data_IF_162096855912
#
_entry.id   IF_162096855912
#
_cell.length_a   1.000
_cell.length_b   1.000
_cell.length_c   1.000
_cell.angle_alpha   90.00
_cell.angle_beta   90.00
_cell.angle_gamma   90.00
#
_symmetry.space_group_name_H-M   'P 1'
#
loop_
_entity.id
_entity.type
_entity.pdbx_description
1 polymer ?
#
# COMPACT_ATOMS: atom_id res chain seq x y z
N UNK A 1 -27.43 13.38 -38.16
CA UNK A 1 -28.30 12.87 -36.62
C UNK A 1 -27.73 11.51 -36.70
N UNK A 2 -27.00 10.82 -37.00
CA UNK A 2 -26.42 9.37 -36.37
C UNK A 2 -24.59 9.90 -35.79
N UNK A 3 -23.89 10.67 -36.19
CA UNK A 3 -22.46 10.99 -35.31
C UNK A 3 -22.99 11.40 -33.95
N UNK A 4 -23.94 12.10 -33.61
CA UNK A 4 -24.19 12.26 -32.32
C UNK A 4 -23.96 11.13 -30.93
N UNK A 5 -25.08 9.98 -31.99
CA UNK A 5 -24.62 8.50 -31.29
C UNK A 5 -23.12 7.81 -31.09
N UNK A 6 -22.95 7.63 -32.12
CA UNK A 6 -21.86 7.06 -32.17
C UNK A 6 -20.72 8.02 -31.03
N UNK A 7 -20.66 9.35 -31.38
CA UNK A 7 -19.72 10.08 -29.94
C UNK A 7 -20.08 9.68 -28.63
N UNK A 8 -21.51 9.79 -28.33
CA UNK A 8 -21.59 9.63 -27.08
C UNK A 8 -21.44 7.98 -26.34
N UNK A 9 -21.61 7.31 -27.50
CA UNK A 9 -21.45 5.41 -27.04
C UNK A 9 -19.76 5.72 -26.72
N UNK A 10 -19.23 6.20 -27.55
CA UNK A 10 -17.32 6.20 -27.87
C UNK A 10 -17.11 6.97 -26.19
N UNK A 11 -18.07 7.97 -26.21
CA UNK A 11 -17.45 8.43 -24.79
C UNK A 11 -18.17 7.53 -23.30
N UNK A 12 -19.23 6.95 -23.64
CA UNK A 12 -19.52 5.68 -22.54
C UNK A 12 -18.83 4.54 -22.44
N UNK A 13 -18.74 4.26 -23.84
CA UNK A 13 -17.49 3.08 -23.76
C UNK A 13 -16.01 3.23 -23.34
N UNK A 14 -15.91 4.79 -23.02
CA UNK A 14 -14.51 5.41 -22.95
C UNK A 14 -14.30 5.63 -21.29
N UNK A 15 -15.59 6.03 -21.06
CA UNK A 15 -15.77 6.11 -19.43
C UNK A 15 -15.87 4.78 -18.81
N UNK A 16 -16.61 3.83 -19.47
CA UNK A 16 -16.44 2.33 -18.70
C UNK A 16 -15.59 2.29 -18.54
N UNK A 17 -14.46 1.90 -19.45
CA UNK A 17 -12.81 1.21 -19.31
C UNK A 17 -11.99 2.01 -18.47
N UNK A 18 -12.54 3.26 -18.65
CA UNK A 18 -11.61 3.84 -18.04
C UNK A 18 -12.10 3.78 -16.37
N UNK A 19 -12.98 3.97 -15.68
CA UNK A 19 -13.68 3.72 -14.69
C UNK A 19 -13.20 1.80 -14.04
N UNK A 20 -13.35 0.99 -15.29
CA UNK A 20 -13.08 -0.51 -14.75
C UNK A 20 -11.58 -0.62 -14.86
N UNK A 21 -10.85 0.21 -15.58
CA UNK A 21 -9.32 -0.16 -15.09
C UNK A 21 -9.23 0.28 -13.93
N UNK A 22 -9.40 1.87 -13.86
CA UNK A 22 -9.33 2.20 -12.59
C UNK A 22 -9.67 1.63 -10.92
N UNK A 23 -11.23 1.40 -11.06
CA UNK A 23 -11.43 0.84 -9.63
C UNK A 23 -11.61 -0.87 -9.73
N UNK A 24 -11.59 -1.59 -10.73
CA UNK A 24 -11.11 -3.16 -10.99
C UNK A 24 -10.27 -3.50 -10.01
N UNK A 25 -8.71 -3.31 -9.71
CA UNK A 25 -8.43 -3.90 -8.80
C UNK A 25 -8.83 -3.77 -7.57
N UNK A 26 -9.35 -2.27 -7.46
CA UNK A 26 -10.12 -2.34 -5.93
C UNK A 26 -11.33 -3.12 -5.73
N UNK A 27 -12.07 -3.15 -6.66
CA UNK A 27 -13.12 -4.28 -6.87
C UNK A 27 -12.87 -5.64 -6.45
N UNK A 28 -11.99 -6.47 -7.21
CA UNK A 28 -10.77 -7.40 -7.03
C UNK A 28 -10.49 -7.61 -5.78
N UNK A 29 -9.39 -6.60 -5.25
CA UNK A 29 -9.32 -6.92 -3.57
C UNK A 29 -10.26 -6.65 -2.49
N UNK A 30 -11.59 -5.95 -2.77
CA UNK A 30 -12.72 -6.24 -1.61
C UNK A 30 -13.86 -7.32 -1.83
N UNK A 31 -13.35 -8.26 -2.81
CA UNK A 31 -14.04 -9.64 -2.87
C UNK A 31 -13.26 -10.33 -2.19
N UNK A 32 -12.10 -10.52 -2.60
CA UNK A 32 -10.56 -11.31 -1.90
C UNK A 32 -10.68 -11.17 -0.37
N UNK A 33 -11.49 -9.86 -0.02
CA UNK A 33 -11.01 -9.49 1.46
C UNK A 33 -12.36 -11.08 2.30
N UNK A 34 -13.23 -11.34 1.51
CA UNK A 34 -14.56 -12.31 1.98
C UNK A 34 -14.28 -13.44 1.38
N UNK A 35 -12.79 -13.98 0.89
CA UNK A 35 -12.89 -15.42 0.38
C UNK A 35 -11.49 -16.28 1.32
N UNK A 36 -12.06 -17.23 1.67
CA UNK A 36 -11.12 -17.85 2.32
C UNK A 36 -9.51 -18.38 2.09
N UNK A 37 -8.62 -18.87 0.62
CA UNK A 37 -7.64 -18.94 0.72
C UNK A 37 -6.51 -18.00 1.44
N UNK A 38 -5.79 -18.60 1.45
CA UNK A 38 -4.62 -17.87 2.37
C UNK A 38 -3.44 -16.79 1.66
N UNK A 39 -4.20 -16.83 0.06
CA UNK A 39 -3.57 -15.94 -0.77
C UNK A 39 -4.98 -15.45 -1.47
N UNK A 40 -4.89 -13.85 -1.48
CA UNK A 40 -5.76 -12.82 -2.13
C UNK A 40 -6.18 -12.84 -3.36
N UNK A 41 -6.89 -13.97 -3.81
CA UNK A 41 -7.40 -14.21 -5.20
C UNK A 41 -8.90 -14.44 -5.48
N UNK A 42 -9.71 -13.99 -6.05
CA UNK A 42 -11.19 -13.79 -6.83
C UNK A 42 -11.73 -15.34 -7.26
N UNK A 43 -10.67 -16.08 -7.98
CA UNK A 43 -10.77 -17.09 -8.32
C UNK A 43 -9.86 -17.99 -8.07
N UNK A 44 -10.33 -19.72 -7.92
CA UNK A 44 -11.79 -19.66 -7.37
C UNK A 44 -12.65 -19.40 -6.69
N UNK A 45 -13.70 -19.45 -6.25
CA UNK A 45 -14.20 -19.65 -5.09
C UNK A 45 -14.33 -20.43 -3.67
N UNK A 46 -13.65 -20.40 -2.62
CA UNK A 46 -13.77 -21.30 -1.68
C UNK A 46 -14.71 -21.45 -0.49
N UNK A 47 -15.15 -20.34 0.13
CA UNK A 47 -16.21 -19.94 1.36
C UNK A 47 -16.05 -18.73 1.44
N UNK A 48 -17.01 -17.94 1.69
CA UNK A 48 -17.01 -16.62 2.61
C UNK A 48 -16.63 -17.00 3.95
N UNK A 49 -15.70 -15.79 4.31
CA UNK A 49 -15.26 -15.89 5.33
C UNK A 49 -15.07 -13.94 5.74
N UNK A 50 -14.57 -13.96 6.85
CA UNK A 50 -14.29 -12.98 8.08
C UNK A 50 -13.27 -12.65 8.86
N UNK A 51 -12.52 -13.75 8.68
CA UNK A 51 -11.19 -14.12 9.38
C UNK A 51 -10.32 -13.17 9.12
N UNK A 52 -10.27 -12.56 7.88
CA UNK A 52 -8.93 -11.93 7.53
C UNK A 52 -9.08 -10.18 8.26
N UNK A 53 -10.95 -10.11 8.46
CA UNK A 53 -10.69 -8.52 9.22
C UNK A 53 -10.74 -9.18 11.19
N UNK A 54 -10.50 -9.91 11.57
CA UNK A 54 -10.04 -10.08 12.58
C UNK A 54 -8.33 -10.36 13.25
N UNK A 55 -8.17 -11.16 11.54
CA UNK A 55 -6.46 -11.18 11.53
C UNK A 55 -6.01 -9.71 11.64
N UNK A 56 -6.62 -8.50 10.86
CA UNK A 56 -6.10 -7.64 10.60
C UNK A 56 -5.76 -6.58 11.81
N UNK A 57 -6.64 -6.45 12.77
CA UNK A 57 -6.96 -5.93 13.88
C UNK A 57 -6.37 -7.20 14.87
N UNK A 58 -5.28 -7.78 14.89
CA UNK A 58 -4.58 -8.43 15.76
C UNK A 58 -3.13 -8.19 15.20
N UNK A 59 -2.87 -7.78 13.84
CA UNK A 59 -1.42 -7.67 13.47
C UNK A 59 -1.23 -5.90 14.17
N UNK A 60 -0.26 -6.66 15.27
CA UNK A 60 0.30 -5.51 16.08
C UNK A 60 1.15 -4.53 15.18
N UNK A 61 1.77 -4.67 13.89
CA UNK A 61 2.78 -3.77 13.17
C UNK A 61 1.44 -3.53 11.58
N UNK A 62 0.83 -3.63 11.65
CA UNK A 62 -0.64 -3.03 10.64
C UNK A 62 -0.58 -2.04 11.20
N UNK A 63 -1.08 -1.86 13.34
CA UNK A 63 -2.18 -1.15 13.66
C UNK A 63 -0.37 -0.15 14.15
N UNK A 64 0.27 -0.40 14.31
CA UNK A 64 1.72 0.20 14.72
C UNK A 64 2.22 1.29 13.47
N UNK A 65 1.95 0.68 12.45
CA UNK A 65 1.93 1.45 10.40
C UNK A 65 0.70 2.65 10.64
N UNK A 66 -0.45 2.48 11.07
CA UNK A 66 -1.14 3.12 10.97
C UNK A 66 -1.22 4.23 12.40
N UNK A 67 -0.51 3.99 13.36
CA UNK A 67 -0.72 4.91 14.46
C UNK A 67 0.67 5.88 13.77
N UNK A 68 1.68 5.23 13.39
CA UNK A 68 3.06 5.78 13.19
C UNK A 68 2.93 7.30 11.44
N UNK A 69 1.52 6.43 10.79
CA UNK A 69 1.06 7.44 9.71
C UNK A 69 0.48 8.65 9.88
N UNK A 70 -0.21 8.06 11.34
CA UNK A 70 -1.16 9.29 11.57
C UNK A 70 -0.07 10.42 12.24
N UNK A 71 0.71 9.71 12.87
CA UNK A 71 1.85 10.93 13.73
C UNK A 71 2.55 11.50 12.51
N UNK A 72 3.29 10.88 11.45
CA UNK A 72 4.00 11.84 10.35
C UNK A 72 2.97 12.45 9.61
N UNK A 73 1.91 11.99 9.42
CA UNK A 73 0.79 12.63 8.31
C UNK A 73 0.25 14.13 9.06
N UNK A 74 0.41 14.14 10.95
CA UNK A 74 0.04 15.12 11.70
C UNK A 74 1.20 16.29 11.65
N UNK A 75 2.38 16.05 12.11
CA UNK A 75 3.50 16.51 11.81
C UNK A 75 3.82 17.40 10.48
N UNK A 76 3.91 16.49 9.37
CA UNK A 76 4.12 16.70 7.66
C UNK A 76 2.86 18.19 7.76
N UNK A 77 1.38 17.74 8.00
CA UNK A 77 0.43 18.52 8.03
C UNK A 77 1.13 20.11 8.51
N UNK A 78 1.41 19.97 9.31
CA UNK A 78 1.71 21.15 10.50
C UNK A 78 2.94 22.25 10.03
N UNK A 79 4.06 21.23 9.49
CA UNK A 79 5.17 21.86 9.05
C UNK A 79 4.73 22.16 7.42
N UNK A 80 4.15 21.28 6.60
CA UNK A 80 3.89 22.08 5.48
C UNK A 80 2.80 23.12 5.11
N UNK A 81 1.27 23.36 5.58
CA UNK A 81 0.71 23.53 5.67
C UNK A 81 1.53 25.77 6.10
N UNK A 82 2.13 25.18 7.25
CA UNK A 82 2.70 26.89 7.90
C UNK A 82 3.57 27.37 6.79
N UNK A 83 4.78 26.38 6.23
CA UNK A 83 5.66 26.80 5.18
C UNK A 83 5.30 26.93 4.25
N UNK A 84 4.42 26.33 3.43
CA UNK A 84 3.24 26.64 2.49
C UNK A 84 3.00 27.79 2.03
N UNK A 85 2.00 28.21 3.83
CA UNK A 85 1.25 29.36 4.07
C UNK A 85 1.86 30.81 3.56
N UNK A 86 3.28 30.48 4.60
CA UNK A 86 4.60 31.93 4.19
C UNK A 86 5.00 31.89 3.49
N UNK A 87 5.42 30.91 2.69
CA UNK A 87 5.86 30.89 1.28
C UNK A 87 4.85 31.64 0.32
N UNK A 88 3.40 31.24 0.40
CA UNK A 88 2.39 31.54 -0.92
C UNK A 88 2.52 33.60 -0.30
N UNK A 89 2.19 33.90 1.14
CA UNK A 89 2.29 35.23 1.62
C UNK A 89 3.84 35.80 1.09
N UNK A 90 4.64 35.52 1.24
CA UNK A 90 5.56 35.98 0.95
C UNK A 90 5.88 36.51 -0.49
N UNK A 91 5.73 35.16 -1.53
CA UNK A 91 5.26 35.02 -2.89
C UNK A 91 4.57 36.51 -3.33
N UNK A 92 3.99 37.23 -2.39
CA UNK A 92 2.83 38.16 -2.82
C UNK A 92 3.50 39.62 -2.44
N UNK A 93 4.63 39.77 -1.23
CA UNK A 93 5.14 40.78 -1.14
C UNK A 93 6.80 41.16 -0.92
N UNK A 94 7.22 39.63 -1.95
CA UNK A 94 8.18 40.10 -2.37
C UNK A 94 8.75 41.08 -3.80
N UNK A 95 9.97 41.80 -3.91
CA UNK A 95 9.99 42.46 -5.20
C UNK A 95 9.53 42.07 -6.86
N UNK A 96 9.12 42.63 -7.78
CA UNK A 96 8.82 41.92 -9.00
C UNK A 96 9.52 40.95 -9.30
N UNK A 97 11.05 41.88 -9.54
CA UNK A 97 12.29 40.50 -10.04
C UNK A 97 12.66 39.53 -9.48
N UNK A 98 12.11 39.42 -8.28
CA UNK A 98 12.74 38.40 -7.31
C UNK A 98 11.87 37.10 -7.35
N UNK A 99 10.07 37.67 -8.10
CA UNK A 99 9.60 36.51 -7.67
C UNK A 99 9.52 35.17 -8.31
N UNK A 100 9.93 35.13 -9.70
CA UNK A 100 10.41 34.33 -10.39
C UNK A 100 11.51 33.27 -9.88
N UNK A 101 12.54 33.94 -9.15
CA UNK A 101 13.97 32.85 -8.54
C UNK A 101 13.20 32.49 -7.31
N UNK A 102 12.27 33.06 -6.65
CA UNK A 102 11.76 33.06 -5.30
C UNK A 102 10.85 31.45 -5.70
N UNK A 103 9.54 31.89 -6.44
CA UNK A 103 8.94 30.49 -7.42
C UNK A 103 9.27 29.39 -6.92
N UNK A 104 10.60 29.41 -8.01
CA UNK A 104 11.28 28.02 -8.83
C UNK A 104 11.83 27.86 -7.92
N UNK A 105 12.79 28.10 -6.98
CA UNK A 105 13.14 27.82 -5.46
C UNK A 105 12.14 26.92 -4.53
N UNK A 106 11.21 27.19 -4.31
CA UNK A 106 10.20 26.63 -3.39
C UNK A 106 9.54 25.65 -4.40
N UNK A 107 9.29 25.74 -5.99
CA UNK A 107 8.71 24.47 -5.94
C UNK A 107 10.30 23.43 -6.66
N UNK A 108 11.12 23.74 -7.00
CA UNK A 108 12.21 23.03 -7.27
C UNK A 108 12.19 21.38 -6.37
N UNK A 109 11.82 21.41 -5.09
CA UNK A 109 11.87 19.87 -4.66
C UNK A 109 10.87 19.01 -5.23
N UNK A 110 9.78 19.31 -5.86
CA UNK A 110 8.58 18.49 -6.37
C UNK A 110 8.89 18.18 -7.99
N UNK A 111 9.85 18.38 -8.18
CA UNK A 111 11.01 18.05 -9.59
C UNK A 111 11.87 17.06 -8.91
N UNK A 112 12.36 17.22 -7.55
CA UNK A 112 13.11 16.30 -7.59
C UNK A 112 12.28 14.39 -6.91
N UNK A 113 13.13 13.67 -7.62
CA UNK A 113 12.51 12.09 -6.79
C UNK A 113 12.25 12.40 -5.66
N UNK A 114 11.34 11.77 -4.73
CA UNK A 114 11.55 11.08 -4.05
C UNK A 114 12.16 10.88 -2.95
N UNK A 115 12.92 9.49 -3.52
CA UNK A 115 13.98 8.51 -3.26
C UNK A 115 15.50 9.34 -2.83
N UNK A 116 15.61 10.62 -3.85
CA UNK A 116 16.58 11.46 -3.98
C UNK A 116 16.61 12.33 -3.13
N UNK A 117 14.95 12.91 -2.02
CA UNK A 117 14.74 13.32 -0.76
C UNK A 117 14.91 12.59 -0.15
N UNK A 118 14.56 11.16 0.45
CA UNK A 118 14.87 10.19 1.59
C UNK A 118 16.26 10.59 1.40
N UNK A 119 16.73 9.97 0.77
CA UNK A 119 18.53 9.50 0.77
C UNK A 119 19.25 11.05 1.31
N UNK A 120 18.98 12.60 0.60
CA UNK A 120 19.43 12.87 0.96
C UNK A 120 18.92 13.88 2.53
N UNK A 121 17.82 13.62 2.94
CA UNK A 121 17.35 14.00 3.81
C UNK A 121 18.06 13.02 5.17
N UNK A 122 18.19 11.90 4.89
CA UNK A 122 18.80 11.27 6.08
C UNK A 122 20.66 11.55 6.25
N UNK A 123 21.05 11.55 4.87
CA UNK A 123 22.57 11.92 4.85
C UNK A 123 22.66 12.87 5.51
N UNK A 124 21.99 14.17 4.98
CA UNK A 124 22.07 15.53 5.70
C UNK A 124 21.69 15.93 7.16
N UNK A 125 20.90 15.45 7.79
CA UNK A 125 20.70 15.42 9.06
C UNK A 125 21.90 14.40 9.99
N UNK A 126 21.88 13.10 9.62
CA UNK A 126 23.33 12.75 10.20
C UNK A 126 24.37 13.62 10.40
N UNK A 127 24.74 14.11 8.70
CA UNK A 127 26.19 14.67 8.89
C UNK A 127 25.88 16.46 9.94
N UNK A 128 24.46 16.62 10.08
CA UNK A 128 24.66 18.04 11.20
C UNK A 128 24.26 17.28 12.25
N UNK A 129 24.27 15.97 12.68
CA UNK A 129 23.53 15.01 13.74
C UNK A 129 25.47 14.89 14.78
N UNK A 130 26.31 14.64 14.10
CA UNK A 130 27.49 14.69 13.96
C UNK A 130 28.01 15.60 14.43
N UNK A 131 27.78 17.08 13.36
CA UNK A 131 28.61 18.42 13.36
C UNK A 131 28.40 19.06 15.05
N UNK A 132 27.25 19.09 14.88
CA UNK A 132 26.49 19.28 16.69
C UNK A 132 27.40 18.33 17.75
N UNK A 133 28.13 17.10 17.98
CA UNK A 133 28.34 15.87 18.81
C UNK A 133 27.03 15.05 19.02
N UNK A 134 26.28 15.26 18.71
CA UNK A 134 24.59 14.40 19.24
C UNK A 134 25.10 13.17 19.20
N UNK A 135 24.50 11.88 20.06
CA UNK A 135 24.51 10.53 20.11
C UNK A 135 23.50 10.11 18.59
N UNK A 136 23.94 9.16 18.78
CA UNK A 136 23.04 7.98 17.39
C UNK A 136 21.43 8.22 17.83
N UNK A 137 21.16 8.54 18.95
CA UNK A 137 19.92 8.89 19.81
C UNK A 137 19.28 9.28 20.06
N UNK A 138 19.52 10.76 19.49
CA UNK A 138 19.55 12.24 19.09
C UNK A 138 17.96 12.29 18.17
N UNK A 139 17.08 13.32 18.50
CA UNK A 139 15.46 14.03 17.87
C UNK A 139 16.05 14.20 16.39
N UNK A 140 17.52 14.17 16.11
CA UNK A 140 17.49 13.98 14.42
C UNK A 140 17.81 13.37 14.17
N UNK A 141 18.47 12.34 14.55
CA UNK A 141 18.05 10.44 13.67
C UNK A 141 17.23 10.06 14.29
N UNK A 142 16.07 10.48 14.48
CA UNK A 142 14.79 9.24 14.81
C UNK A 142 13.77 9.94 13.49
N UNK A 143 13.68 8.85 12.88
CA UNK A 143 12.84 8.30 11.63
C UNK A 143 11.35 9.09 11.55
N UNK A 144 10.89 9.28 12.67
CA UNK A 144 9.53 10.04 12.82
C UNK A 144 10.11 11.18 11.99
N UNK A 145 11.26 12.29 12.84
CA UNK A 145 11.61 13.22 12.64
C UNK A 145 12.12 13.02 11.33
N UNK A 146 13.31 12.51 10.61
CA UNK A 146 13.37 12.00 9.35
C UNK A 146 12.48 12.16 8.19
N UNK A 147 11.15 11.27 8.77
CA UNK A 147 9.97 11.25 7.63
C UNK A 147 9.11 12.71 7.71
N UNK A 148 8.89 12.93 8.29
CA UNK A 148 8.28 13.85 8.92
C UNK A 148 9.53 16.08 8.02
N UNK A 149 10.42 16.27 8.51
CA UNK A 149 11.38 17.25 7.07
C UNK A 149 11.35 16.82 5.94
N UNK A 150 12.09 15.16 5.75
CA UNK A 150 11.90 14.51 4.29
C UNK A 150 10.65 14.95 3.44
N UNK A 151 9.69 14.72 4.19
CA UNK A 151 8.32 14.65 3.13
C UNK A 151 7.35 16.64 3.08
N UNK A 152 7.73 17.43 4.37
CA UNK A 152 7.47 18.62 4.09
C UNK A 152 8.34 18.99 3.53
N UNK A 153 9.81 19.02 2.93
CA UNK A 153 10.24 19.87 1.57
C UNK A 153 9.53 19.95 0.25
N UNK A 154 8.83 18.79 -0.21
CA UNK A 154 8.04 18.98 -1.13
C UNK A 154 6.74 19.37 -1.03
N UNK A 155 6.29 18.51 0.40
CA UNK A 155 4.76 19.25 0.44
C UNK A 155 4.54 20.38 0.74
N UNK A 156 5.33 21.24 1.13
CA UNK A 156 5.04 22.68 1.45
C UNK A 156 5.08 23.51 -0.22
N UNK A 157 6.06 23.11 -1.05
CA UNK A 157 5.12 23.91 -2.35
C UNK A 157 4.15 23.44 -2.70
N UNK A 158 3.21 21.94 -2.65
CA UNK A 158 1.84 21.96 -2.90
C UNK A 158 1.49 22.26 -2.18
N UNK A 159 1.31 22.63 -0.82
CA UNK A 159 0.57 23.63 -0.32
C UNK A 159 0.38 25.01 -0.63
N UNK A 160 1.71 25.64 -0.73
CA UNK A 160 1.86 27.04 -1.59
C UNK A 160 1.38 27.36 -2.72
N UNK A 161 1.09 26.20 -3.80
CA UNK A 161 0.39 26.56 -4.68
C UNK A 161 -1.21 26.44 -4.90
N UNK A 162 -1.70 25.43 -3.79
CA UNK A 162 -3.14 25.75 -3.33
C UNK A 162 -3.07 26.98 -2.54
N UNK A 163 -2.66 27.80 -1.78
CA UNK A 163 -2.60 28.84 -0.86
C UNK A 163 -2.65 30.33 -2.49
N UNK A 164 -1.41 29.68 -2.69
CA UNK A 164 -1.24 31.10 -3.88
C UNK A 164 -2.67 31.40 -5.16
N UNK A 165 -3.17 30.35 -5.21
CA UNK A 165 -4.48 30.27 -6.15
C UNK A 165 -5.60 30.67 -5.18
N UNK A 166 -5.66 30.61 -4.06
CA UNK A 166 -7.00 31.40 -3.23
C UNK A 166 -6.42 32.76 -3.09
N UNK A 167 -5.00 33.16 -2.53
CA UNK A 167 -4.78 34.56 -2.39
C UNK A 167 -4.31 35.26 -3.42
N UNK A 168 -4.61 34.87 -5.00
CA UNK A 168 -4.60 35.71 -6.40
C UNK A 168 -6.89 36.10 -6.20
N UNK A 169 -7.34 35.63 -5.16
CA UNK A 169 -8.96 36.47 -5.15
C UNK A 169 -9.18 37.17 -4.25
N UNK A 170 -8.09 37.46 -3.52
CA UNK A 170 -7.89 38.01 -2.62
C UNK A 170 -7.63 39.67 -2.46
N UNK A 171 -8.81 40.06 -2.11
CA UNK A 171 -8.69 41.75 -2.83
C UNK A 171 -8.22 42.50 -1.72
N UNK A 172 -6.82 43.17 -1.82
CA UNK A 172 -5.98 43.72 -0.62
C UNK A 172 -6.84 44.72 -0.01
N UNK A 173 -7.88 46.10 -0.95
CA UNK A 173 -8.24 46.39 -0.47
C UNK A 173 -8.76 46.14 1.20
N UNK A 174 -9.31 45.36 1.12
CA UNK A 174 -9.99 44.49 2.75
C UNK A 174 -8.63 44.79 3.78
N UNK A 175 -7.08 44.55 3.32
CA UNK A 175 -6.58 44.94 4.49
C UNK A 175 -6.11 46.05 4.85
N UNK A 176 -6.40 47.31 3.49
CA UNK A 176 -6.04 48.49 3.55
C UNK A 176 -7.10 49.17 4.40
N UNK A 177 -8.75 48.86 4.30
CA UNK A 177 -9.83 49.06 4.86
C UNK A 177 -9.07 48.79 6.55
N UNK A 178 -9.44 48.10 6.70
CA UNK A 178 -8.80 47.38 8.09
C UNK A 178 -7.77 47.93 8.67
N UNK A 179 -6.59 48.55 8.26
CA UNK A 179 -5.51 49.56 9.14
C UNK A 179 -6.02 51.05 8.92
N UNK A 180 -7.04 51.63 7.83
CA UNK A 180 -7.45 52.82 8.14
C UNK A 180 -8.71 53.18 9.34
N UNK A 181 -9.04 51.91 9.35
CA UNK A 181 -10.12 51.74 11.03
C UNK A 181 -8.67 51.62 11.55
N UNK A 182 -7.80 51.90 11.99
CA UNK A 182 -6.84 51.47 13.10
C UNK A 182 -6.01 50.22 13.54
N UNK A 183 -6.55 49.09 12.34
CA UNK A 183 -6.17 47.99 12.96
C UNK A 183 -4.71 47.80 12.53
N UNK A 184 -4.00 46.95 13.76
CA UNK A 184 -2.52 47.19 13.44
C UNK A 184 -2.93 45.61 12.17
N UNK A 185 -1.65 45.47 11.69
CA UNK A 185 -0.91 44.31 10.67
C UNK A 185 -1.28 42.96 11.01
N UNK A 186 -0.99 42.72 12.54
CA UNK A 186 -1.19 41.82 12.93
C UNK A 186 -2.50 41.22 13.19
N UNK A 187 -3.21 42.43 13.20
CA UNK A 187 -4.96 42.26 13.66
C UNK A 187 -5.88 42.69 12.17
N UNK A 188 -5.35 42.78 11.80
CA UNK A 188 -5.76 42.74 10.00
C UNK A 188 -4.97 41.54 9.30
N UNK A 189 -4.20 41.20 9.55
CA UNK A 189 -3.81 39.71 9.43
C UNK A 189 -5.02 38.55 9.87
N UNK A 190 -5.16 38.62 11.33
CA UNK A 190 -5.88 37.70 11.86
C UNK A 190 -7.25 37.81 11.90
N UNK A 191 -8.21 39.02 11.42
CA UNK A 191 -9.43 39.17 11.49
C UNK A 191 -9.70 39.35 10.05
N UNK A 192 -9.24 39.74 8.93
CA UNK A 192 -9.39 39.48 7.69
C UNK A 192 -8.83 38.44 6.82
N UNK A 193 -7.34 38.58 7.11
CA UNK A 193 -6.91 37.48 5.69
C UNK A 193 -6.70 35.59 6.41
N UNK A 194 -6.97 35.57 7.42
CA UNK A 194 -6.84 34.38 8.16
C UNK A 194 -8.32 34.37 8.10
N UNK A 195 -9.08 34.60 8.00
CA UNK A 195 -10.38 33.97 8.05
C UNK A 195 -10.43 33.85 6.19
N UNK A 196 -10.44 34.36 5.87
CA UNK A 196 -10.10 34.34 4.14
C UNK A 196 -9.88 33.60 3.61
N UNK A 197 -8.64 32.91 4.14
CA UNK A 197 -7.98 31.79 3.95
C UNK A 197 -8.28 30.51 4.56
N UNK A 198 -8.75 30.52 5.50
CA UNK A 198 -9.27 29.49 6.35
C UNK A 198 -10.01 28.43 5.44
N UNK A 199 -10.60 28.12 4.66
CA UNK A 199 -11.04 27.07 3.74
C UNK A 199 -9.95 26.77 2.57
N UNK A 200 -9.40 27.22 2.08
CA UNK A 200 -8.22 26.86 1.55
C UNK A 200 -6.85 26.49 2.66
N UNK A 201 -6.56 27.09 3.70
CA UNK A 201 -5.55 26.16 4.73
C UNK A 201 -6.53 25.03 5.19
N UNK A 202 -7.70 24.89 5.19
CA UNK A 202 -7.93 23.28 5.47
C UNK A 202 -8.25 22.38 4.05
N UNK A 203 -8.28 22.82 2.94
CA UNK A 203 -7.98 22.29 1.57
C UNK A 203 -6.34 21.61 1.22
N UNK A 204 -5.32 22.89 1.70
CA UNK A 204 -3.91 22.72 1.93
C UNK A 204 -3.96 21.35 2.91
N UNK A 205 -4.16 21.54 4.15
CA UNK A 205 -4.01 20.82 5.26
C UNK A 205 -4.44 19.25 4.59
N UNK A 206 -6.12 18.83 4.60
CA UNK A 206 -6.27 17.91 3.89
C UNK A 206 -5.03 16.80 3.04
N UNK A 207 -4.87 18.31 1.69
CA UNK A 207 -4.00 17.48 0.66
C UNK A 207 -2.64 16.90 1.37
N UNK A 208 -2.38 17.76 2.12
CA UNK A 208 -0.80 17.23 2.49
C UNK A 208 -0.98 16.00 3.58
N UNK A 209 -2.02 16.10 4.38
CA UNK A 209 -2.18 14.32 5.23
C UNK A 209 -2.44 13.20 3.78
N UNK A 210 -2.90 13.62 2.99
CA UNK A 210 -3.06 12.51 1.96
C UNK A 210 -1.99 12.25 1.30
N UNK A 211 -1.05 13.58 0.72
CA UNK A 211 0.45 13.21 -0.17
C UNK A 211 1.23 12.36 1.36
N UNK A 212 1.34 12.58 2.42
CA UNK A 212 2.12 12.00 3.19
C UNK A 212 1.39 10.75 3.52
N UNK A 213 0.25 10.48 4.19
CA UNK A 213 -0.22 9.19 4.15
C UNK A 213 0.56 8.06 3.11
N UNK A 214 -0.29 8.56 1.97
CA UNK A 214 0.44 7.39 0.68
C UNK A 214 1.91 7.39 0.54
N UNK A 215 2.61 8.27 1.33
CA UNK A 215 3.88 8.16 1.06
C UNK A 215 4.81 7.23 1.00
N UNK A 216 5.43 6.71 0.08
CA UNK A 216 6.19 5.53 0.02
C UNK A 216 7.81 5.88 -0.25
N UNK A 217 7.81 6.37 -1.29
CA UNK A 217 8.96 7.12 -2.04
C UNK A 217 9.95 7.50 -1.14
N UNK A 218 9.69 8.45 -0.14
CA UNK A 218 10.55 9.69 0.62
C UNK A 218 10.87 8.68 1.78
N UNK A 219 9.44 7.80 1.97
CA UNK A 219 9.78 7.28 4.07
C UNK A 219 10.25 6.23 3.87
N UNK A 220 10.31 5.10 2.31
CA UNK A 220 11.56 4.10 2.85
C UNK A 220 12.43 4.27 2.77
N UNK A 221 13.54 5.68 2.58
CA UNK A 221 14.59 5.77 3.57
C UNK A 221 14.58 6.33 4.77
N UNK A 222 13.67 7.24 5.41
CA UNK A 222 13.56 7.71 6.68
C UNK A 222 13.04 7.22 7.84
N UNK A 223 12.24 6.25 7.71
CA UNK A 223 11.12 5.49 8.45
C UNK A 223 12.23 4.79 9.75
N UNK A 224 12.87 4.36 9.26
CA UNK A 224 14.49 4.30 10.62
C UNK A 224 13.55 3.17 11.48
N UNK A 225 12.65 3.28 12.83
CA UNK A 225 12.25 2.21 13.75
C UNK A 225 11.05 2.15 13.93
N UNK A 226 10.06 3.29 13.03
CA UNK A 226 8.85 3.60 12.62
C UNK A 226 8.54 3.97 11.98
N UNK A 227 8.15 2.54 11.04
CA UNK A 227 7.66 2.30 9.70
C UNK A 227 5.94 2.55 9.19
N UNK A 228 5.84 3.46 8.57
CA UNK A 228 4.33 3.73 8.39
C UNK A 228 3.71 3.04 7.80
N UNK A 229 2.13 2.97 7.62
CA UNK A 229 1.02 1.65 6.74
C UNK A 229 1.64 1.64 5.56
N UNK A 230 2.05 2.57 4.63
CA UNK A 230 2.74 2.58 3.55
C UNK A 230 3.85 1.37 3.50
N UNK A 231 5.03 1.36 4.37
CA UNK A 231 5.88 1.06 4.55
C UNK A 231 5.36 -0.62 5.12
N UNK A 232 4.78 -0.69 6.14
CA UNK A 232 4.63 -2.10 6.11
C UNK A 232 3.73 -2.98 5.15
N UNK A 233 2.83 -2.27 4.25
CA UNK A 233 2.16 -2.85 3.12
C UNK A 233 3.08 -3.19 2.28
N UNK A 234 3.99 -2.51 1.69
CA UNK A 234 5.18 -3.08 1.28
C UNK A 234 6.13 -4.27 1.37
N UNK A 235 6.36 -4.17 2.71
CA UNK A 235 6.86 -5.12 3.11
C UNK A 235 6.53 -6.29 3.62
N UNK A 236 5.24 -6.43 3.58
CA UNK A 236 4.13 -7.69 3.56
C UNK A 236 4.00 -8.01 2.17
N UNK A 237 4.11 -7.40 0.96
CA UNK A 237 4.19 -7.49 -0.10
C UNK A 237 5.67 -8.09 -0.87
N UNK A 238 6.56 -7.87 0.01
CA UNK A 238 7.83 -8.64 -0.31
C UNK A 238 7.98 -10.17 0.45
N UNK A 239 7.62 -10.41 1.70
CA UNK A 239 7.98 -11.11 2.67
C UNK A 239 6.59 -12.61 2.51
N UNK A 240 5.51 -12.16 1.86
CA UNK A 240 4.08 -12.94 1.79
C UNK A 240 3.09 -11.86 2.26
N UNK A 241 1.73 -12.16 1.21
CA UNK A 241 0.94 -11.49 0.80
C UNK A 241 -0.75 -12.37 1.64
N UNK A 242 -1.28 -12.10 2.89
CA UNK A 242 -2.08 -12.53 3.02
C UNK A 242 -3.74 -11.62 2.37
N UNK A 243 -4.81 -12.11 2.62
CA UNK A 243 -6.47 -11.49 2.42
C UNK A 243 -6.06 -10.25 3.38
N UNK A 244 -5.68 -10.10 4.83
CA UNK A 244 -5.62 -9.43 5.97
C UNK A 244 -5.45 -7.78 4.81
N UNK A 245 -4.46 -7.71 3.87
CA UNK A 245 -4.65 -6.77 3.12
C UNK A 245 -5.84 -6.77 2.62
N UNK A 246 -6.24 -7.22 2.33
CA UNK A 246 -7.40 -7.13 1.19
C UNK A 246 -8.63 -6.80 1.94
N UNK A 247 -8.96 -7.24 3.10
CA UNK A 247 -9.89 -6.50 4.20
C UNK A 247 -9.73 -5.09 4.13
N UNK A 248 -8.29 -4.68 5.01
CA UNK A 248 -7.47 -3.55 4.63
C UNK A 248 -8.21 -2.52 3.86
N UNK A 249 -7.99 -3.23 2.59
CA UNK A 249 -7.98 -2.09 1.67
C UNK A 249 -9.61 -1.95 1.39
N UNK A 250 -10.53 -2.78 1.54
CA UNK A 250 -11.78 -2.95 1.90
C UNK A 250 -12.39 -2.12 2.95
N UNK A 251 -12.16 -1.89 3.45
CA UNK A 251 -11.85 -0.34 5.25
C UNK A 251 -12.02 0.60 4.43
N UNK A 252 -10.77 1.00 4.15
CA UNK A 252 -10.18 2.00 3.32
C UNK A 252 -11.57 2.72 2.28
N UNK A 253 -11.99 1.62 1.45
CA UNK A 253 -13.00 1.88 0.34
C UNK A 253 -13.91 2.77 0.92
N UNK A 254 -14.54 1.44 1.46
CA UNK A 254 -16.05 1.92 2.81
C UNK A 254 -16.20 3.18 3.06
N UNK A 255 -14.67 3.69 3.96
CA UNK A 255 -14.23 5.16 4.89
C UNK A 255 -14.57 5.66 3.98
N UNK A 256 -13.77 6.14 2.97
CA UNK A 256 -13.59 6.88 2.07
C UNK A 256 -14.72 6.82 1.31
N UNK A 257 -15.62 5.70 0.78
CA UNK A 257 -17.04 6.10 0.35
C UNK A 257 -17.96 7.20 1.07
N UNK A 258 -17.71 6.64 2.44
CA UNK A 258 -18.53 6.57 3.84
C UNK A 258 -18.55 8.52 3.48
N UNK A 259 -17.35 8.89 3.44
CA UNK A 259 -16.88 9.98 3.99
C UNK A 259 -17.41 11.05 2.68
N UNK A 260 -16.90 10.75 1.76
CA UNK A 260 -17.31 11.43 0.58
C UNK A 260 -19.23 11.40 0.27
N UNK A 261 -19.78 10.76 0.87
CA UNK A 261 -21.32 10.93 0.47
C UNK A 261 -21.79 11.86 1.76
N UNK A 262 -21.05 11.70 3.12
CA UNK A 262 -21.57 12.55 4.61
C UNK A 262 -21.03 14.13 3.92
N UNK A 263 -19.58 14.02 3.04
CA UNK A 263 -19.69 15.30 2.63
C UNK A 263 -20.21 16.02 1.56
N UNK A 264 -20.75 14.92 0.40
CA UNK A 264 -21.75 15.59 -0.63
C UNK A 264 -22.85 15.84 0.15
N UNK A 265 -23.55 15.04 1.01
CA UNK A 265 -24.76 15.07 1.49
C UNK A 265 -24.56 16.63 2.36
N UNK A 266 -23.76 17.10 3.10
CA UNK A 266 -23.33 18.22 4.03
C UNK A 266 -23.09 18.96 3.02
N UNK A 267 -22.95 19.26 2.22
CA UNK A 267 -22.76 20.43 0.88
C UNK A 267 -24.01 20.89 0.55
N UNK A 268 -25.55 19.54 0.27
CA UNK A 268 -26.21 19.45 -0.49
C UNK A 268 -27.20 19.97 1.01
N UNK A 269 -27.04 19.53 2.07
CA UNK A 269 -27.60 20.56 3.11
C UNK A 269 -27.44 22.02 3.00
N UNK A 270 -26.40 22.46 3.08
CA UNK A 270 -26.08 23.81 2.83
C UNK A 270 -27.31 24.35 1.99
N UNK A 271 -27.07 23.87 0.67
CA UNK A 271 -27.62 24.33 -0.52
C UNK A 271 -28.83 24.47 -0.28
N UNK A 272 -29.45 23.70 0.24
CA UNK A 272 -31.32 23.38 0.45
C UNK A 272 -31.43 24.20 1.62
N UNK A 273 -30.15 24.17 2.84
CA UNK A 273 -31.38 25.84 3.67
C UNK A 273 -30.56 27.34 3.22
N UNK A 274 -30.02 27.25 2.25
CA UNK A 274 -29.61 28.69 1.92
C UNK A 274 -31.03 28.74 0.70
N UNK A 275 -31.17 27.83 -0.29
CA UNK A 275 -32.50 27.90 -0.90
C UNK A 275 -33.63 28.21 0.10
N UNK A 276 -33.94 27.24 1.16
CA UNK A 276 -35.09 27.46 1.91
C UNK A 276 -35.44 29.08 2.79
N UNK A 277 -33.76 29.83 2.91
CA UNK A 277 -33.30 31.11 3.87
C UNK A 277 -33.94 32.19 2.48
N UNK A 278 -34.28 31.92 1.32
CA UNK A 278 -34.48 33.00 -0.01
C UNK A 278 -35.99 32.74 0.02
N UNK A 279 -36.68 31.78 0.49
CA UNK A 279 -37.83 31.56 0.20
C UNK A 279 -38.58 31.90 1.59
N UNK A 280 -38.22 32.28 2.29
CA UNK A 280 -39.03 32.52 3.63
C UNK A 280 -39.31 34.06 3.89
N UNK A 281 -40.09 34.44 4.04
CA UNK A 281 -40.78 35.71 4.86
C UNK A 281 -40.83 36.36 5.57
N UNK A 282 -40.59 37.37 6.13
CA UNK A 282 -40.14 38.10 7.30
C UNK A 282 -40.65 37.69 8.47
N UNK A 283 -42.29 36.84 8.59
CA UNK A 283 -42.82 36.62 9.89
C UNK A 283 -41.81 35.15 9.89
N UNK A 284 -41.49 34.60 9.06
CA UNK A 284 -40.69 33.15 9.68
C UNK A 284 -39.54 33.13 10.04
N UNK A 285 -38.77 33.90 9.70
CA UNK A 285 -37.66 34.41 10.27
C UNK A 285 -37.48 35.07 11.58
N UNK A 286 -38.78 35.85 11.93
CA UNK A 286 -38.90 35.97 13.70
C UNK A 286 -39.47 35.02 14.47
N UNK A 287 -39.65 34.16 13.63
CA UNK A 287 -40.92 32.92 14.45
C UNK A 287 -39.59 32.14 14.88
N UNK A 288 -38.60 31.94 14.52
CA UNK A 288 -37.09 30.63 14.68
C UNK A 288 -37.31 29.06 14.04
N UNK A 289 -39.02 29.04 13.30
CA UNK A 289 -39.28 27.40 13.16
C UNK A 289 -38.91 27.80 11.77
N UNK A 290 -37.28 27.86 11.29
CA UNK A 290 -37.13 26.79 9.65
C UNK A 290 -37.58 25.44 9.63
N UNK A 291 -38.70 25.44 8.97
CA UNK A 291 -39.45 24.10 8.39
C UNK A 291 -38.40 23.98 7.18
N UNK A 292 -37.61 23.12 7.63
CA UNK A 292 -37.06 22.18 6.18
C UNK A 292 -37.75 21.59 5.21
N UNK A 293 -37.66 21.59 3.60
CA UNK A 293 -37.81 21.57 2.64
C UNK A 293 -38.37 19.70 2.19
N UNK A 294 -39.89 19.17 1.98
CA UNK A 294 -39.68 18.07 2.54
C UNK A 294 -39.33 16.71 1.60
N UNK A 295 -38.45 16.88 0.98
CA UNK A 295 -38.18 15.96 -0.13
C UNK A 295 -37.18 14.75 0.59
N UNK A 296 -36.86 15.17 1.50
CA UNK A 296 -35.51 14.26 2.77
C UNK A 296 -36.70 13.43 4.10
N UNK A 297 -38.09 13.99 4.37
CA UNK A 297 -38.17 13.31 5.61
C UNK A 297 -39.30 12.15 5.37
N UNK A 298 -39.34 11.52 4.08
CA UNK A 298 -39.71 9.94 4.05
C UNK A 298 -38.63 9.27 4.61
N UNK A 299 -38.10 9.55 5.78
CA UNK A 299 -37.99 8.92 6.99
C UNK A 299 -36.97 8.05 6.75
N UNK A 300 -35.98 8.75 6.58
CA UNK A 300 -34.32 8.44 6.66
C UNK A 300 -33.81 7.44 7.74
N UNK A 301 -34.76 7.39 9.38
CA UNK A 301 -34.87 6.34 10.00
C UNK A 301 -35.40 5.31 9.56
N UNK A 302 -36.72 5.38 9.40
CA UNK A 302 -37.19 3.95 8.35
C UNK A 302 -36.14 3.36 7.43
N UNK A 303 -35.57 4.15 6.30
CA UNK A 303 -34.21 3.21 5.27
C UNK A 303 -33.32 2.55 5.92
N UNK A 304 -32.81 3.25 7.26
CA UNK A 304 -31.56 2.80 8.08
C UNK A 304 -32.22 2.01 8.76
N UNK A 305 -33.51 1.57 9.53
CA UNK A 305 -33.95 0.71 10.15
C UNK A 305 -34.73 -0.47 9.00
N UNK A 306 -35.07 -0.27 8.21
CA UNK A 306 -35.19 -1.45 6.34
C UNK A 306 -34.15 -1.98 6.27
N UNK A 307 -33.11 -1.23 6.03
CA UNK A 307 -31.54 -2.03 5.67
C UNK A 307 -30.73 -2.37 7.06
N UNK A 308 -31.05 -1.83 8.21
CA UNK A 308 -30.36 -2.90 9.42
C UNK A 308 -31.45 -3.83 9.46
N UNK A 309 -32.60 -4.02 9.29
CA UNK A 309 -33.47 -5.12 9.16
C UNK A 309 -32.87 -6.34 8.52
N UNK A 310 -33.08 -5.89 7.25
CA UNK A 310 -32.34 -6.79 6.09
C UNK A 310 -31.28 -7.10 5.84
N UNK A 311 -29.73 -6.28 6.79
CA UNK A 311 -28.89 -6.72 7.24
C UNK A 311 -29.00 -7.67 8.23
N UNK A 312 -29.83 -7.27 9.37
CA UNK A 312 -29.74 -9.01 10.41
C UNK A 312 -30.68 -9.47 9.94
N UNK A 313 -31.53 -9.88 8.73
CA UNK A 313 -32.08 -11.16 8.97
C UNK A 313 -31.35 -11.86 7.62
N UNK A 314 -30.61 -11.11 6.61
CA UNK A 314 -29.11 -11.59 6.03
C UNK A 314 -28.14 -12.24 7.36
N UNK A 315 -28.44 -11.70 7.99
CA UNK A 315 -26.94 -11.83 9.08
C UNK A 315 -27.42 -13.45 9.76
N UNK A 316 -29.07 -13.17 9.97
CA UNK A 316 -29.23 -14.13 11.25
C UNK A 316 -29.90 -15.09 10.09
N UNK A 317 -30.26 -15.17 8.81
CA UNK A 317 -30.49 -15.93 7.41
C UNK A 317 -28.97 -16.58 7.16
N UNK A 318 -27.79 -15.96 6.95
CA UNK A 318 -26.80 -16.38 6.96
C UNK A 318 -26.17 -17.45 8.02
N UNK A 319 -26.78 -16.94 9.31
CA UNK A 319 -26.02 -17.25 10.19
C UNK A 319 -26.51 -18.83 10.87
N UNK A 320 -27.77 -19.26 10.22
CA UNK A 320 -28.59 -20.41 10.76
C UNK A 320 -28.04 -21.41 9.42
N UNK A 321 -27.59 -20.91 8.34
CA UNK A 321 -27.48 -22.20 7.26
C UNK A 321 -25.91 -22.24 6.61
N UNK A 322 -24.99 -21.28 6.93
CA UNK A 322 -23.80 -21.21 6.58
C UNK A 322 -23.01 -20.94 8.03
N UNK A 323 -21.86 -21.93 8.46
CA UNK A 323 -21.50 -21.47 8.86
C UNK A 323 -19.53 -21.32 8.27
N UNK A 324 -18.94 -20.61 8.01
CA UNK A 324 -17.33 -20.20 7.84
C UNK A 324 -16.35 -21.35 8.43
N UNK A 325 -16.46 -21.76 9.37
CA UNK A 325 -15.66 -22.84 10.08
C UNK A 325 -16.06 -24.27 9.18
N UNK A 326 -17.27 -24.62 8.89
CA UNK A 326 -17.11 -25.62 8.58
C UNK A 326 -16.86 -26.27 7.33
N UNK A 327 -17.01 -24.73 6.35
CA UNK A 327 -16.89 -24.76 4.93
C UNK A 327 -15.26 -24.79 4.39
N UNK A 328 -14.55 -24.26 5.41
CA UNK A 328 -13.20 -24.37 5.80
C UNK A 328 -12.43 -25.40 5.93
N UNK A 329 -12.95 -25.95 6.52
CA UNK A 329 -12.65 -27.50 7.07
C UNK A 329 -13.37 -28.72 5.85
N UNK A 330 -14.43 -28.53 5.12
CA UNK A 330 -14.43 -29.28 3.81
C UNK A 330 -13.84 -28.96 2.85
N UNK A 331 -13.43 -27.78 2.24
CA UNK A 331 -12.51 -26.97 1.30
C UNK A 331 -11.15 -28.03 1.63
N UNK A 332 -10.51 -27.82 3.22
CA UNK A 332 -9.70 -28.16 3.43
C UNK A 332 -8.85 -29.98 3.41
N UNK A 333 -9.84 -30.73 3.79
CA UNK A 333 -10.40 -31.51 3.76
C UNK A 333 -10.19 -32.33 2.18
N UNK A 334 -11.14 -31.79 1.12
CA UNK A 334 -10.88 -32.12 -0.82
C UNK A 334 -9.75 -31.71 -1.18
N UNK A 335 -9.03 -30.47 -0.92
CA UNK A 335 -7.65 -30.13 -0.82
C UNK A 335 -7.09 -31.62 -0.87
N UNK A 336 -7.05 -32.34 0.61
CA UNK A 336 -6.02 -32.48 1.15
C UNK A 336 -6.41 -34.25 0.27
N UNK A 337 -7.45 -34.45 0.42
CA UNK A 337 -8.00 -35.69 -0.87
C UNK A 337 -7.43 -35.72 -2.34
N UNK A 338 -7.31 -34.40 -2.77
CA UNK A 338 -6.82 -34.34 -4.47
C UNK A 338 -5.49 -34.41 -4.34
N UNK A 339 -4.45 -33.79 -3.70
CA UNK A 339 -3.47 -33.93 -3.18
C UNK A 339 -2.58 -35.36 -2.66
N UNK A 340 -3.55 -35.93 -2.40
CA UNK A 340 -3.18 -37.70 -2.13
C UNK A 340 -3.38 -38.37 -2.97
N UNK A 341 -4.40 -37.83 -4.16
CA UNK A 341 -5.07 -38.76 -5.47
C UNK A 341 -3.50 -38.41 -6.80
N UNK A 342 -3.55 -36.97 -6.38
CA UNK A 342 -2.44 -36.48 -7.27
C UNK A 342 -1.11 -37.22 -6.89
N UNK A 343 -0.58 -37.69 -5.38
CA UNK A 343 0.59 -38.06 -5.04
C UNK A 343 0.52 -39.57 -5.90
N UNK A 344 -0.82 -39.89 -5.34
CA UNK A 344 -0.37 -41.56 -5.86
C UNK A 344 -0.28 -41.56 -7.65
N UNK A 345 -1.32 -40.83 -8.33
CA UNK A 345 -0.88 -40.85 -10.05
C UNK A 345 0.30 -40.50 -10.50
N UNK A 346 1.23 -39.43 -9.21
CA UNK A 346 2.78 -39.49 -9.61
C UNK A 346 3.40 -40.66 -9.36
N UNK A 347 2.97 -41.20 -8.20
CA UNK A 347 4.22 -42.49 -8.14
C UNK A 347 3.58 -43.80 -8.46
N UNK A 348 2.44 -44.05 -9.64
CA UNK A 348 2.43 -44.88 -10.15
C UNK A 348 2.69 -44.61 -11.71
N UNK A 349 3.06 -43.17 -12.47
CA UNK A 349 3.44 -43.08 -13.40
C UNK A 349 4.96 -43.32 -13.40
N UNK A 350 5.79 -42.55 -12.31
CA UNK A 350 7.03 -43.45 -11.70
C UNK A 350 7.88 -44.36 -11.99
N UNK A 351 6.62 -45.39 -11.52
CA UNK A 351 6.84 -46.96 -11.13
C UNK A 351 6.55 -47.40 -12.76
N UNK A 352 5.58 -46.82 -13.56
CA UNK A 352 5.28 -47.07 -15.01
C UNK A 352 6.95 -47.11 -15.65
N UNK A 353 7.20 -45.49 -15.57
CA UNK A 353 8.83 -45.14 -16.10
C UNK A 353 9.80 -46.44 -15.88
N UNK A 354 9.83 -46.31 -14.54
CA UNK A 354 10.95 -47.65 -14.27
C UNK A 354 10.60 -48.41 -14.58
N UNK A 355 9.75 -49.15 -14.64
CA UNK A 355 9.07 -50.74 -15.53
C UNK A 355 9.96 -50.62 -17.02
N UNK A 356 9.34 -49.54 -18.00
CA UNK A 356 9.86 -49.47 -18.84
C UNK A 356 11.39 -49.27 -19.43
N UNK A 357 12.19 -48.56 -18.32
CA UNK A 357 13.40 -48.65 -18.47
C UNK A 357 14.05 -50.06 -18.17
N UNK A 358 13.50 -50.17 -17.16
CA UNK A 358 14.10 -51.99 -16.60
C UNK A 358 13.95 -52.75 -17.72
N UNK A 359 12.88 -52.42 -18.59
CA UNK A 359 12.36 -53.56 -19.74
C UNK A 359 13.29 -53.25 -20.91
N UNK A 360 13.89 -51.80 -21.29
CA UNK A 360 14.68 -51.57 -22.13
C UNK A 360 16.34 -52.13 -22.05
N UNK A 361 17.11 -51.95 -20.48
CA UNK A 361 17.60 -52.52 -19.84
C UNK A 361 17.76 -53.75 -20.30
N UNK A 362 16.86 -54.35 -19.82
CA UNK A 362 16.31 -56.24 -20.07
C UNK A 362 16.21 -56.85 -21.90
N UNK A 363 15.96 -55.83 -22.60
CA UNK A 363 16.37 -55.61 -23.86
C UNK A 363 17.67 -55.75 -24.79
N UNK A 364 18.60 -54.48 -23.76
CA UNK A 364 19.56 -54.20 -24.70
C UNK A 364 21.05 -55.29 -23.83
N UNK A 365 20.53 -55.93 -23.05
CA UNK A 365 21.29 -57.23 -22.25
C UNK A 365 20.84 -58.76 -22.82
N UNK A 366 19.95 -58.51 -23.46
CA UNK A 366 19.47 -59.88 -24.65
C UNK A 366 19.95 -59.89 -25.92
N UNK A 367 20.86 -58.72 -25.95
CA UNK A 367 21.51 -58.88 -27.74
C UNK A 367 23.30 -58.59 -27.53
N UNK A 368 23.79 -59.84 -27.19
CA UNK A 368 25.46 -59.77 -27.24
C UNK A 368 25.86 -61.59 -27.73
N UNK A 369 26.53 -60.98 -28.88
CA UNK A 369 27.74 -62.03 -28.45
C UNK A 369 28.34 -61.51 -28.82
N UNK A 370 29.84 -62.63 -27.76
CA UNK A 370 30.42 -62.10 -27.47
C UNK A 370 31.97 -61.75 -28.50
N UNK A 371 32.71 -60.87 -28.03
CA UNK A 371 34.26 -60.91 -28.23
C UNK A 371 34.87 -59.63 -27.74
N UNK A 372 35.78 -60.56 -26.64
CA UNK A 372 37.10 -59.30 -25.67
C UNK A 372 37.36 -58.59 -26.65
N UNK A 373 37.50 -57.46 -26.25
CA UNK A 373 39.23 -56.83 -26.52
C UNK A 373 39.36 -55.68 -25.13
N UNK A 374 40.43 -55.82 -25.24
CA UNK A 374 41.19 -55.31 -23.97
C UNK A 374 41.39 -53.80 -24.42
N UNK A 375 40.93 -52.69 -23.85
CA UNK A 375 41.59 -51.26 -24.33
C UNK A 375 40.84 -50.36 -23.36
N UNK A 376 41.39 -49.46 -22.34
CA UNK A 376 40.65 -48.56 -21.71
C UNK A 376 40.50 -47.21 -22.11
N UNK A 377 39.40 -46.64 -23.04
CA UNK A 377 39.16 -45.58 -23.81
C UNK A 377 38.32 -44.60 -22.75
N UNK A 378 39.52 -43.34 -22.30
CA UNK A 378 39.04 -42.31 -21.97
C UNK A 378 37.61 -41.30 -21.99
N UNK A 379 36.86 -41.87 -21.19
CA UNK A 379 35.34 -40.88 -21.06
C UNK A 379 35.89 -39.38 -20.34
N UNK A 380 36.30 -38.55 -21.42
CA UNK A 380 35.62 -37.05 -21.00
C UNK A 380 34.26 -36.71 -21.38
N UNK A 381 33.24 -36.64 -20.34
CA UNK A 381 32.56 -35.59 -20.25
C UNK A 381 31.57 -35.90 -19.07
N UNK A 382 32.28 -34.94 -18.24
CA UNK A 382 31.52 -34.31 -16.78
C UNK A 382 32.71 -33.12 -16.52
N UNK A 383 31.41 -32.23 -15.82
CA UNK A 383 31.76 -31.16 -15.66
C UNK A 383 32.71 -30.31 -14.90
N UNK A 384 33.54 -31.08 -14.52
CA UNK A 384 34.91 -31.27 -13.55
C UNK A 384 36.04 -31.52 -14.08
N UNK A 385 36.70 -30.54 -14.99
CA UNK A 385 37.93 -31.26 -15.70
C UNK A 385 38.86 -31.77 -14.92
N UNK A 386 39.55 -32.38 -14.97
CA UNK A 386 40.98 -32.97 -15.33
C UNK A 386 41.42 -32.72 -13.79
N UNK A 387 41.15 -32.51 -12.55
CA UNK A 387 41.68 -32.42 -10.83
C UNK A 387 42.82 -33.86 -10.52
N UNK A 388 42.49 -34.90 -11.33
CA UNK A 388 43.71 -35.75 -10.99
C UNK A 388 44.68 -36.48 -12.16
N UNK A 389 45.21 -35.88 -12.83
CA UNK A 389 46.47 -35.96 -13.51
C UNK A 389 47.21 -37.28 -13.09
N UNK A 390 48.03 -38.04 -12.92
CA UNK A 390 48.67 -38.50 -11.84
C UNK A 390 50.30 -38.18 -12.15
N UNK A 391 50.48 -37.39 -12.31
CA UNK A 391 51.81 -36.61 -12.37
C UNK A 391 52.08 -35.72 -11.36
N UNK A 392 50.99 -35.19 -11.12
CA UNK A 392 50.46 -33.95 -9.60
C UNK A 392 51.29 -33.78 -8.35
N UNK A 393 51.77 -34.97 -7.93
CA UNK A 393 52.39 -34.49 -6.69
C UNK A 393 53.76 -35.81 -6.08
N UNK A 394 54.61 -35.08 -6.83
CA UNK A 394 55.80 -35.53 -5.65
C UNK A 394 56.69 -34.42 -5.37
N UNK A 395 56.88 -34.35 -3.77
CA UNK A 395 57.93 -33.90 -2.89
C UNK A 395 57.04 -34.29 -1.39
N UNK A 396 57.68 -34.96 -0.50
CA UNK A 396 57.95 -34.97 0.87
C UNK A 396 57.34 -34.73 1.94
N UNK A 397 56.75 -35.50 3.08
CA UNK A 397 57.12 -34.91 4.32
C UNK A 397 56.23 -34.98 5.32
N UNK A 398 56.15 -37.03 6.36
CA UNK A 398 55.94 -37.00 7.29
C UNK A 398 54.42 -36.93 8.37
N UNK A 399 54.57 -38.51 8.92
CA UNK A 399 53.76 -38.96 9.94
C UNK A 399 52.24 -39.21 10.26
N UNK A 400 52.27 -40.39 10.55
CA UNK A 400 50.75 -41.47 10.86
C UNK A 400 50.33 -41.42 11.80
N UNK A 401 49.23 -41.93 12.62
CA UNK A 401 48.26 -42.85 11.87
C UNK A 401 47.22 -42.85 12.54
N UNK A 402 46.20 -43.48 11.67
CA UNK A 402 44.89 -43.98 13.00
C UNK A 402 43.72 -43.72 13.09
N UNK A 403 42.08 -43.68 12.48
CA UNK A 403 41.38 -45.01 13.08
C UNK A 403 40.46 -44.51 12.36
N UNK A 404 39.43 -44.95 11.17
CA UNK A 404 38.48 -45.94 11.03
C UNK A 404 36.80 -45.25 10.69
N UNK A 405 36.17 -46.05 10.49
CA UNK A 405 35.37 -45.35 8.92
C UNK A 405 33.97 -44.95 8.88
N UNK A 406 33.75 -43.90 8.49
CA UNK A 406 32.13 -43.47 8.22
C UNK A 406 31.95 -44.36 6.57
N UNK A 407 30.58 -44.07 6.84
CA UNK A 407 29.68 -45.45 5.68
C UNK A 407 29.75 -43.90 4.19
N UNK A 408 29.54 -44.79 2.95
CA UNK A 408 29.48 -43.80 1.79
C UNK A 408 28.43 -43.27 1.52
N UNK A 409 28.45 -41.90 2.21
CA UNK A 409 27.80 -40.76 1.75
C UNK A 409 27.94 -40.08 -0.06
N UNK A 410 26.63 -40.44 -0.58
CA UNK A 410 26.55 -40.25 -2.28
C UNK A 410 26.96 -39.24 -2.67
N UNK A 411 27.71 -38.60 -3.56
CA UNK A 411 28.19 -37.31 -3.41
C UNK A 411 27.59 -36.96 -5.24
N UNK A 412 26.27 -35.90 -4.94
CA UNK A 412 26.03 -35.36 -6.20
C UNK A 412 26.51 -33.57 -5.75
N UNK A 413 26.80 -33.17 -6.46
CA UNK A 413 27.00 -31.72 -6.86
C UNK A 413 25.55 -30.74 -6.42
N UNK A 414 24.68 -31.34 -6.04
CA UNK A 414 23.54 -30.14 -5.59
C UNK A 414 22.80 -31.50 -4.34
N UNK A 415 23.58 -31.04 -3.11
CA UNK A 415 23.69 -31.75 -1.72
C UNK A 415 21.60 -31.13 -1.47
N UNK A 416 21.32 -32.37 -1.15
CA UNK A 416 20.29 -32.29 -0.43
C UNK A 416 19.00 -31.24 -0.80
N UNK A 417 18.79 -30.42 -1.61
CA UNK A 417 17.79 -29.40 -1.69
C UNK A 417 16.26 -30.32 -2.40
N UNK A 418 16.02 -31.56 -2.37
CA UNK A 418 15.04 -32.01 -2.55
C UNK A 418 14.72 -33.33 -2.06
N UNK A 419 15.37 -33.01 -0.74
CA UNK A 419 14.78 -34.38 0.30
C UNK A 419 13.51 -33.81 1.22
N UNK A 420 12.29 -34.74 0.53
CA UNK A 420 11.40 -33.93 1.18
C UNK A 420 11.06 -34.32 3.35
N UNK A 421 12.05 -34.75 3.88
CA UNK A 421 11.92 -34.84 5.35
C UNK A 421 12.87 -33.76 5.75
N UNK A 422 13.69 -32.71 5.04
CA UNK A 422 14.15 -31.87 5.26
C UNK A 422 13.83 -30.56 6.21
N UNK A 423 12.30 -30.87 6.59
CA UNK A 423 11.66 -29.80 7.33
C UNK A 423 10.99 -30.55 8.89
N UNK A 424 11.41 -31.66 9.34
CA UNK A 424 11.31 -32.09 10.94
C UNK A 424 12.80 -31.90 11.44
N UNK A 425 13.08 -30.72 11.79
CA UNK A 425 13.38 -30.20 13.22
C UNK A 425 13.35 -28.55 12.92
N UNK A 426 13.09 -28.04 14.27
CA UNK A 426 13.29 -26.63 14.62
C UNK A 426 12.89 -25.39 14.14
#
# INVERSE_FOLDING_TARGET
>A
MKNFSLMRISIWVYLALFFSYLLGPLVIMSVTAFNSPGFPRAAPWECLTFEWFSALFQDERILNGIKNSILVGAGTVTLSVSMGLAGALMLTQIWPKLRATYYTIIIAPILIPGVVIGISTLVFWDRVNRLFGLDADSVLSNGLFLTIIGQSTFIASYCMLVLVARLQRYDNGLTEAALDLGATHAQAFRKVLLPFMRPAIASAAVLAFLASFENYNTTTFTFGEYPTLTIELAQKVRYGITPAISALAFIIVVLTVFAALANEAGIRRKELVAAARKSATVAELESGKLRLPGFLSSNTAAVVLVVVAMMTIAVVGTATVYSPQQCIADVREQKRLETDLRIQELLQRRAEQAARRDAEQAEQSGQEPATEDTTPKASNNSGFGNVFDPGALQDDGTDEPEAEPATPGNNSGFGNVFDPNALQND
#
